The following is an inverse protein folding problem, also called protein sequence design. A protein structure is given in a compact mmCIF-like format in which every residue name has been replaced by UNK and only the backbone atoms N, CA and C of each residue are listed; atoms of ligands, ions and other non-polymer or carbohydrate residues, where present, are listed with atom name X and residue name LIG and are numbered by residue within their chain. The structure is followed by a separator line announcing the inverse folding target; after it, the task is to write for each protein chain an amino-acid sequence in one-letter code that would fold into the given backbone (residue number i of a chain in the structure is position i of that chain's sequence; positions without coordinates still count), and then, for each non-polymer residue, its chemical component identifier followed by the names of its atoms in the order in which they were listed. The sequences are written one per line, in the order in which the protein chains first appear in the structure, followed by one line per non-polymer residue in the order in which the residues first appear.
data_IF_926978745166
#
_entry.id   IF_926978745166
#
_cell.length_a   1.000
_cell.length_b   1.000
_cell.length_c   1.000
_cell.angle_alpha   90.00
_cell.angle_beta   90.00
_cell.angle_gamma   90.00
#
_symmetry.space_group_name_H-M   'P 1'
#
loop_
_entity.id
_entity.type
_entity.pdbx_description
1 polymer ?
#
# COMPACT_ATOMS: atom_id res chain seq x y z
N UNK A 1 -18.56 40.44 -16.55
CA UNK A 1 -18.69 38.65 -16.65
C UNK A 1 -17.49 38.15 -17.07
N UNK A 2 -17.53 37.06 -16.20
CA UNK A 2 -15.49 36.75 -16.39
C UNK A 2 -15.26 35.80 -17.47
N UNK A 3 -15.04 35.94 -18.55
CA UNK A 3 -14.93 34.79 -19.91
C UNK A 3 -14.51 33.66 -19.22
N UNK A 4 -15.61 32.50 -19.92
CA UNK A 4 -15.23 31.41 -19.62
C UNK A 4 -13.65 30.62 -19.79
N UNK A 5 -13.39 30.23 -19.15
CA UNK A 5 -11.91 29.66 -18.81
C UNK A 5 -11.79 28.50 -20.20
N UNK A 6 -11.14 28.45 -21.14
CA UNK A 6 -11.18 27.05 -21.83
C UNK A 6 -11.02 26.08 -21.15
N UNK A 7 -11.87 24.85 -21.63
CA UNK A 7 -12.17 23.73 -21.09
C UNK A 7 -10.29 23.25 -21.09
N UNK A 8 -9.82 22.30 -19.94
CA UNK A 8 -8.79 21.78 -19.74
C UNK A 8 -8.09 21.33 -20.99
N UNK A 9 -7.05 21.25 -21.64
CA UNK A 9 -6.40 19.88 -22.33
C UNK A 9 -5.42 18.73 -21.58
N UNK A 10 -5.14 19.37 -20.12
CA UNK A 10 -4.01 18.39 -19.48
C UNK A 10 -2.75 19.43 -19.55
N UNK A 11 -1.75 19.04 -18.97
CA UNK A 11 -0.76 19.71 -19.16
C UNK A 11 0.38 19.47 -20.41
N UNK A 12 0.66 20.10 -20.76
CA UNK A 12 1.81 19.68 -21.96
C UNK A 12 3.49 19.43 -21.35
N UNK A 13 4.19 18.45 -21.58
CA UNK A 13 5.32 17.95 -21.08
C UNK A 13 6.11 19.10 -20.62
N UNK A 14 6.54 20.05 -21.32
CA UNK A 14 6.89 21.15 -20.84
C UNK A 14 6.69 21.79 -19.64
N UNK A 15 5.34 21.92 -18.98
CA UNK A 15 4.79 22.36 -18.27
C UNK A 15 4.74 21.88 -17.04
N UNK A 16 5.04 20.19 -17.50
CA UNK A 16 4.68 19.39 -16.11
C UNK A 16 6.21 19.09 -15.81
N UNK A 17 7.40 19.16 -16.64
CA UNK A 17 8.66 19.13 -16.42
C UNK A 17 9.09 20.16 -15.35
N UNK A 18 8.00 21.85 -16.00
CA UNK A 18 8.76 22.87 -15.01
C UNK A 18 8.28 22.64 -13.77
N UNK A 19 7.20 22.02 -12.99
CA UNK A 19 6.90 21.77 -11.78
C UNK A 19 7.42 20.51 -10.66
N UNK A 20 8.98 19.98 -11.69
CA UNK A 20 9.63 19.22 -10.73
C UNK A 20 10.76 19.70 -10.20
N UNK A 21 11.18 19.54 -9.06
CA UNK A 21 12.49 19.71 -8.19
C UNK A 21 13.40 19.15 -8.14
N UNK A 22 14.56 19.19 -8.03
CA UNK A 22 15.82 18.34 -7.67
C UNK A 22 15.89 17.75 -6.42
N UNK A 23 15.87 16.98 -5.67
CA UNK A 23 15.85 16.55 -4.32
C UNK A 23 16.57 17.32 -3.71
N UNK A 24 16.02 17.52 -2.23
CA UNK A 24 16.64 18.08 -1.42
C UNK A 24 17.97 17.19 -0.70
N UNK A 25 18.96 17.46 -0.36
CA UNK A 25 20.12 16.62 -0.12
C UNK A 25 19.43 16.21 1.27
N UNK A 26 18.87 16.31 2.59
CA UNK A 26 18.26 15.88 3.50
C UNK A 26 16.96 14.69 3.27
N UNK A 27 16.77 14.23 1.96
CA UNK A 27 15.77 13.13 1.42
C UNK A 27 16.00 12.19 0.92
N UNK A 28 17.94 12.58 0.56
CA UNK A 28 18.78 11.19 -0.25
C UNK A 28 18.33 9.68 0.55
N UNK A 29 17.74 9.71 1.80
CA UNK A 29 17.98 8.27 2.09
C UNK A 29 16.35 7.88 2.34
N UNK A 30 15.59 9.03 2.04
CA UNK A 30 13.91 8.72 1.67
C UNK A 30 13.81 7.30 1.31
N UNK A 31 12.54 6.62 1.46
CA UNK A 31 12.08 5.29 0.58
C UNK A 31 10.16 5.39 0.60
N UNK A 32 9.75 5.21 -0.38
CA UNK A 32 8.46 4.64 -0.48
C UNK A 32 8.42 3.13 0.12
N UNK A 33 8.17 3.60 1.49
CA UNK A 33 8.04 2.22 2.35
C UNK A 33 6.91 1.39 2.37
N UNK A 34 5.34 1.40 2.60
CA UNK A 34 4.07 1.20 2.48
C UNK A 34 2.88 1.75 1.59
N UNK A 35 2.16 1.18 1.35
CA UNK A 35 0.91 1.75 0.82
C UNK A 35 -0.19 0.46 2.02
N UNK A 36 -1.23 1.24 2.67
CA UNK A 36 -1.98 0.74 3.02
C UNK A 36 -3.49 0.98 2.41
N UNK A 37 -4.04 -0.36 3.09
CA UNK A 37 -5.08 -0.81 2.74
C UNK A 37 -6.03 -1.43 4.14
N UNK A 38 -7.02 -0.98 4.21
CA UNK A 38 -8.16 -1.61 5.15
C UNK A 38 -8.67 -2.78 4.55
N UNK A 39 -8.65 -3.96 5.13
CA UNK A 39 -9.39 -5.49 5.08
C UNK A 39 -10.73 -5.40 5.81
N UNK A 40 -11.19 -6.60 5.24
CA UNK A 40 -12.37 -6.89 6.13
C UNK A 40 -11.69 -8.28 6.78
N UNK A 41 -11.48 -8.95 6.33
CA UNK A 41 -11.34 -10.27 6.54
C UNK A 41 -9.83 -10.67 6.00
N UNK A 42 -8.81 -10.62 7.44
CA UNK A 42 -7.14 -11.29 7.01
C UNK A 42 -7.22 -12.62 6.60
N UNK A 43 -8.18 -13.38 7.22
CA UNK A 43 -7.77 -14.89 6.33
C UNK A 43 -7.90 -14.91 5.09
N UNK A 44 -8.90 -14.16 4.34
CA UNK A 44 -9.14 -14.23 2.99
C UNK A 44 -7.97 -13.28 1.90
N UNK A 45 -7.78 -12.38 2.64
CA UNK A 45 -6.68 -11.21 2.26
C UNK A 45 -5.51 -11.83 2.33
N UNK A 46 -5.17 -12.58 3.36
CA UNK A 46 -3.53 -13.21 3.38
C UNK A 46 -3.50 -14.19 2.17
N UNK A 47 -4.82 -15.16 2.57
CA UNK A 47 -4.40 -16.11 1.08
C UNK A 47 -4.32 -15.79 0.05
N UNK A 48 -5.32 -14.50 -0.63
CA UNK A 48 -5.27 -13.91 -2.01
C UNK A 48 -4.03 -13.26 -1.80
N UNK A 49 -3.13 -12.47 -1.37
CA UNK A 49 -1.70 -12.10 -1.29
C UNK A 49 -0.65 -12.80 -0.95
N UNK A 50 -1.17 -14.01 -0.75
CA UNK A 50 0.31 -15.05 -0.69
C UNK A 50 0.26 -16.24 -1.46
N UNK A 51 -1.06 -16.57 -1.58
CA UNK A 51 -1.49 -17.39 -2.13
C UNK A 51 -1.24 -17.36 -3.83
N UNK A 52 -2.00 -16.58 -4.33
CA UNK A 52 -2.38 -15.85 -5.62
C UNK A 52 -1.74 -14.95 -5.80
N UNK A 53 -0.82 -13.76 -5.04
CA UNK A 53 -0.15 -13.16 -6.12
C UNK A 53 1.27 -13.54 -5.28
N UNK A 54 1.40 -14.28 -4.66
CA UNK A 54 3.07 -14.43 -4.39
C UNK A 54 3.62 -13.65 -3.03
N UNK A 55 2.71 -12.85 -2.32
CA UNK A 55 3.54 -11.96 -1.70
C UNK A 55 3.76 -12.79 -0.22
N UNK A 56 4.93 -12.64 0.60
CA UNK A 56 5.59 -13.01 1.62
C UNK A 56 4.47 -12.44 3.28
N UNK A 57 3.98 -13.15 4.40
CA UNK A 57 3.67 -11.95 5.45
C UNK A 57 5.37 -11.71 5.83
N UNK A 58 5.90 -10.37 5.86
CA UNK A 58 6.82 -10.26 6.86
C UNK A 58 6.37 -9.68 8.21
N UNK A 59 5.54 -9.33 8.74
CA UNK A 59 5.43 -8.99 10.09
C UNK A 59 4.23 -8.90 10.32
N UNK A 60 3.01 -9.45 11.66
CA UNK A 60 1.71 -9.15 11.90
C UNK A 60 2.03 -8.41 13.78
N UNK A 61 1.15 -7.01 13.33
CA UNK A 61 1.10 -6.14 15.02
C UNK A 61 -0.08 -6.40 15.14
N UNK A 62 -0.12 -6.53 16.66
CA UNK A 62 -1.83 -6.47 16.84
C UNK A 62 -1.84 -5.45 18.27
N UNK A 63 -3.05 -4.18 17.96
CA UNK A 63 -3.15 -3.21 18.80
C UNK A 63 -4.60 -3.43 19.87
N UNK A 64 -4.06 -4.18 20.93
CA UNK A 64 -5.46 -4.32 21.43
C UNK A 64 -6.68 -3.74 21.74
N UNK A 65 -5.45 -2.70 22.65
CA UNK A 65 -6.34 -1.02 22.68
C UNK A 65 -7.26 -0.14 21.87
N UNK A 66 -6.43 -0.39 20.49
CA UNK A 66 -7.33 -0.26 19.62
C UNK A 66 -8.15 -0.91 18.41
N UNK A 67 -8.08 -1.90 18.99
CA UNK A 67 -9.00 -2.91 18.58
C UNK A 67 -8.60 -3.23 16.81
N UNK A 68 -6.98 -3.19 16.62
CA UNK A 68 -7.01 -3.59 15.26
C UNK A 68 -5.74 -4.54 15.04
N UNK A 69 -5.45 -4.69 13.21
CA UNK A 69 -4.07 -5.61 13.80
C UNK A 69 -3.40 -5.24 12.36
N UNK A 70 -1.91 -5.07 12.04
CA UNK A 70 -1.39 -4.89 11.04
C UNK A 70 -1.02 -6.31 10.32
N UNK A 71 -0.88 -6.28 9.27
CA UNK A 71 0.30 -7.11 8.37
C UNK A 71 0.77 -6.72 7.15
N UNK A 72 2.23 -7.15 7.31
CA UNK A 72 2.63 -6.39 6.52
C UNK A 72 3.41 -7.51 5.54
N UNK A 73 2.88 -7.37 3.76
CA UNK A 73 2.88 -8.20 2.97
C UNK A 73 4.26 -7.62 1.74
N UNK A 74 5.49 -8.44 1.37
CA UNK A 74 5.84 -7.42 0.58
C UNK A 74 6.63 -9.05 -0.37
N UNK A 75 7.12 -8.92 -1.72
CA UNK A 75 7.68 -9.50 -2.01
C UNK A 75 9.38 -9.88 -2.09
N UNK A 76 9.38 -10.46 -0.87
CA UNK A 76 11.05 -10.96 -0.12
C UNK A 76 10.86 -12.43 0.13
N UNK A 77 12.26 -12.87 0.41
CA UNK A 77 12.23 -14.13 0.62
C UNK A 77 12.10 -14.23 2.53
N UNK A 78 11.57 -15.48 2.38
CA UNK A 78 10.60 -15.56 3.87
C UNK A 78 12.08 -15.94 4.63
N UNK A 79 13.26 -16.32 4.15
CA UNK A 79 14.57 -16.85 4.95
C UNK A 79 15.25 -15.82 5.32
N UNK A 80 15.13 -14.25 4.38
CA UNK A 80 16.01 -13.08 5.33
C UNK A 80 15.01 -12.49 6.27
N UNK A 81 13.89 -12.99 7.17
CA UNK A 81 12.80 -12.36 7.77
C UNK A 81 13.53 -12.72 9.12
N UNK A 82 14.37 -11.73 9.89
CA UNK A 82 15.30 -11.81 10.67
C UNK A 82 13.93 -12.16 12.15
N UNK A 83 14.61 -13.22 13.12
CA UNK A 83 13.89 -13.90 14.16
C UNK A 83 13.86 -13.12 15.26
N UNK A 84 14.93 -12.58 15.82
CA UNK A 84 14.27 -11.78 16.57
C UNK A 84 13.36 -10.41 16.14
N UNK A 85 12.22 -10.34 17.34
CA UNK A 85 11.17 -9.34 16.93
C UNK A 85 11.76 -7.76 16.68
N UNK A 86 12.66 -7.27 17.51
CA UNK A 86 13.02 -6.09 17.30
C UNK A 86 14.20 -6.04 16.04
N UNK A 87 14.81 -6.90 15.29
CA UNK A 87 15.37 -7.00 14.05
C UNK A 87 14.53 -6.83 13.28
N UNK A 88 13.33 -7.80 13.37
CA UNK A 88 12.35 -8.23 12.40
C UNK A 88 11.45 -6.97 11.93
N UNK A 89 10.92 -6.12 13.14
CA UNK A 89 10.62 -4.93 12.56
C UNK A 89 11.22 -4.04 12.20
N UNK A 90 12.69 -3.18 12.35
CA UNK A 90 13.37 -2.56 11.99
C UNK A 90 13.43 -3.00 10.51
N UNK A 91 14.05 -4.82 9.94
CA UNK A 91 13.88 -4.96 8.94
C UNK A 91 12.75 -4.65 7.92
N UNK A 92 11.69 -4.93 8.28
CA UNK A 92 10.46 -5.03 7.90
C UNK A 92 9.87 -3.48 7.41
N UNK A 93 10.27 -2.75 8.38
CA UNK A 93 10.22 -0.95 7.85
C UNK A 93 11.24 -0.34 7.27
N UNK A 94 12.21 -1.11 6.82
CA UNK A 94 12.88 -0.79 5.99
C UNK A 94 12.66 -1.27 4.88
N UNK A 95 11.93 -1.79 4.63
CA UNK A 95 11.42 -2.74 3.01
C UNK A 95 10.54 -1.72 2.16
N UNK A 96 10.89 -1.63 0.93
CA UNK A 96 10.74 -0.50 -0.32
C UNK A 96 9.18 -1.38 -0.35
N UNK A 97 8.46 -0.76 -1.44
CA UNK A 97 7.28 -1.22 -1.77
C UNK A 97 6.20 -2.40 -0.93
N UNK A 98 6.21 -2.29 0.49
CA UNK A 98 5.50 -3.51 0.96
C UNK A 98 3.81 -3.15 1.43
N UNK A 99 2.67 -3.87 1.46
CA UNK A 99 1.23 -3.60 1.55
C UNK A 99 0.98 -3.73 2.96
N UNK A 100 0.57 -2.50 3.34
CA UNK A 100 0.06 -2.79 5.16
C UNK A 100 -1.16 -2.99 4.79
N UNK A 101 -1.61 -4.41 5.20
CA UNK A 101 -3.50 -4.53 5.57
C UNK A 101 -3.25 -4.28 6.88
N UNK A 102 -4.54 -3.31 6.77
CA UNK A 102 -4.98 -3.23 7.87
C UNK A 102 -6.39 -3.67 8.39
N UNK A 103 -6.62 -4.12 9.71
CA UNK A 103 -7.92 -5.44 10.00
C UNK A 103 -8.47 -4.56 11.11
N UNK A 104 -9.17 -3.86 11.15
CA UNK A 104 -10.24 -3.84 12.22
C UNK A 104 -11.04 -4.93 12.58
N UNK A 105 -10.94 -5.01 13.76
CA UNK A 105 -11.83 -6.54 14.76
C UNK A 105 -12.96 -6.39 14.79
N UNK A 106 -13.29 -7.36 14.32
CA UNK A 106 -15.01 -7.65 14.12
C UNK A 106 -15.77 -7.04 12.55
N UNK A 107 -15.04 -6.53 11.84
CA UNK A 107 -15.28 -6.33 10.38
C UNK A 107 -15.20 -7.61 9.62
N UNK A 108 -15.12 -8.49 9.76
CA UNK A 108 -15.17 -9.98 9.01
C UNK A 108 -17.00 -10.67 9.74
N UNK A 109 -16.92 -9.92 10.53
CA UNK A 109 -18.73 -10.88 11.05
C UNK A 109 -19.91 -9.97 10.96
N UNK A 110 -19.23 -8.68 10.31
CA UNK A 110 -20.12 -7.81 10.29
C UNK A 110 -20.97 -7.61 9.06
N UNK A 111 -21.89 -8.54 8.46
CA UNK A 111 -22.41 -8.73 7.10
C UNK A 111 -22.94 -7.18 5.97
N UNK A 112 -22.80 -6.32 6.92
CA UNK A 112 -23.42 -4.65 6.20
C UNK A 112 -22.39 -4.38 6.09
N UNK A 113 -20.68 -4.41 6.93
CA UNK A 113 -19.67 -3.71 6.58
C UNK A 113 -18.77 -4.24 5.14
N UNK A 114 -18.57 -2.90 4.55
CA UNK A 114 -17.55 -3.17 3.31
C UNK A 114 -16.39 -1.99 3.43
N UNK A 115 -15.57 -2.25 2.79
CA UNK A 115 -14.56 -1.25 2.64
C UNK A 115 -14.86 -0.64 1.10
N UNK A 116 -15.03 0.75 0.96
CA UNK A 116 -15.11 1.39 -1.00
C UNK A 116 -13.34 1.33 -1.36
N UNK A 117 -13.56 0.62 -3.07
CA UNK A 117 -12.21 0.66 -3.57
C UNK A 117 -11.79 2.02 -4.17
N UNK A 118 -12.70 3.07 -4.10
CA UNK A 118 -12.12 4.42 -4.20
C UNK A 118 -12.44 4.35 -5.83
N UNK A 119 -13.13 3.47 -6.30
CA UNK A 119 -12.94 3.95 -8.08
C UNK A 119 -14.48 3.95 -8.81
N UNK A 120 -15.73 4.07 -7.54
CA UNK A 120 -16.88 5.39 -7.58
C UNK A 120 -16.85 6.06 -6.78
N UNK A 121 -18.14 6.70 -6.91
CA UNK A 121 -17.92 8.23 -6.02
C UNK A 121 -18.02 7.83 -4.66
N UNK A 122 -17.75 8.39 -3.61
CA UNK A 122 -16.50 9.45 -4.29
C UNK A 122 -15.30 8.69 -4.18
N UNK A 123 -14.26 9.33 -5.46
CA UNK A 123 -13.33 8.64 -6.28
C UNK A 123 -11.90 9.23 -5.50
N UNK A 124 -11.06 8.16 -5.45
CA UNK A 124 -9.90 8.92 -4.75
C UNK A 124 -8.87 7.70 -5.31
N UNK A 125 -8.27 7.09 -4.54
CA UNK A 125 -7.41 5.35 -4.50
C UNK A 125 -7.93 5.21 -5.98
N UNK A 126 -7.14 4.68 -6.59
CA UNK A 126 -7.12 3.97 -8.19
C UNK A 126 -6.86 2.27 -7.66
N UNK A 127 -5.62 1.49 -7.87
CA UNK A 127 -5.13 0.38 -7.75
C UNK A 127 -3.65 0.38 -7.15
N UNK A 128 -3.00 -0.71 -7.34
CA UNK A 128 -2.17 -1.43 -6.92
C UNK A 128 -1.92 -2.01 -8.32
N UNK A 129 -0.33 -2.23 -8.36
CA UNK A 129 0.15 -2.79 -9.81
C UNK A 129 1.13 -3.20 -9.49
N UNK A 130 1.04 -4.82 -9.73
CA UNK A 130 2.15 -5.89 -9.84
C UNK A 130 2.39 -5.86 -10.93
N UNK A 131 4.09 -6.15 -11.64
CA UNK A 131 4.66 -6.23 -12.82
C UNK A 131 5.47 -7.78 -13.03
N UNK A 132 4.76 -8.69 -13.71
CA UNK A 132 5.44 -10.03 -13.92
C UNK A 132 6.18 -9.72 -14.98
N UNK A 133 7.14 -10.58 -15.35
CA UNK A 133 7.85 -11.04 -16.36
C UNK A 133 7.25 -12.15 -17.14
N UNK A 134 6.70 -12.38 -18.47
CA UNK A 134 6.46 -13.67 -19.16
C UNK A 134 7.75 -14.14 -19.74
N UNK A 135 8.31 -15.35 -19.06
CA UNK A 135 9.15 -15.94 -20.34
C UNK A 135 8.14 -17.19 -20.65
N UNK A 136 8.27 -16.81 -22.05
CA UNK A 136 7.64 -17.89 -23.42
C UNK A 136 9.20 -18.89 -23.15
#
# INVERSE_FOLDING_TARGET
MAEPQPASSGLTDETAFSCCSDPDPSTKDFLLQQTMLRIKDPKKSLDFYTRVLGLTLLQKLDFPAMKFSLYFLAYEDKNDIPKDKSEKTAWTFSRKATLELTHNWGTEDDETQSYHNGNSDPRGFGFLCVVLELTL
#
